data_IF_577209911215
#
_entry.id   IF_577209911215
#
_cell.length_a   1.000
_cell.length_b   1.000
_cell.length_c   1.000
_cell.angle_alpha   90.00
_cell.angle_beta   90.00
_cell.angle_gamma   90.00
#
_symmetry.space_group_name_H-M   'P 1'
#
loop_
_entity.id
_entity.type
_entity.pdbx_description
1 polymer ?
#
# COMPACT_ATOMS: atom_id res chain seq x y z
N UNK A 1 29.67 -0.39 17.14
CA UNK A 1 29.20 -0.56 15.37
C UNK A 1 30.35 -0.62 14.38
N UNK A 2 30.22 -1.28 13.53
CA UNK A 2 31.22 -1.02 12.62
C UNK A 2 31.42 -0.19 11.30
N UNK A 3 30.44 0.79 11.63
CA UNK A 3 29.93 1.52 10.40
C UNK A 3 29.69 0.82 9.06
N UNK A 4 29.09 -0.23 9.04
CA UNK A 4 28.72 -1.57 7.66
C UNK A 4 27.46 -0.42 6.66
N UNK A 5 26.23 0.08 8.08
CA UNK A 5 25.03 0.37 7.23
C UNK A 5 25.07 2.19 6.79
N UNK A 6 26.25 2.79 7.27
CA UNK A 6 26.38 4.24 7.23
C UNK A 6 27.25 3.50 5.50
N UNK A 7 27.86 2.95 5.22
CA UNK A 7 29.12 2.87 4.04
C UNK A 7 28.36 2.04 3.15
N UNK A 8 27.55 1.29 3.55
CA UNK A 8 26.22 0.67 2.20
C UNK A 8 24.82 2.08 1.86
N UNK A 9 24.99 2.59 2.64
CA UNK A 9 23.76 3.97 2.57
C UNK A 9 24.78 4.90 1.27
N UNK A 10 26.24 5.28 1.89
CA UNK A 10 26.82 5.95 0.59
C UNK A 10 27.10 5.33 -0.48
N UNK A 11 27.23 4.30 -0.48
CA UNK A 11 27.24 3.62 -1.85
C UNK A 11 25.62 3.49 -2.64
N UNK A 12 24.76 3.44 -1.53
CA UNK A 12 23.16 3.92 -2.28
C UNK A 12 23.26 5.06 -2.85
N UNK A 13 23.51 6.46 -2.18
CA UNK A 13 23.49 7.35 -2.61
C UNK A 13 24.42 7.86 -3.97
N UNK A 14 25.06 7.08 -4.58
CA UNK A 14 25.98 7.42 -5.61
C UNK A 14 25.43 6.83 -6.52
N UNK A 15 25.31 5.54 -6.73
CA UNK A 15 24.63 4.29 -7.26
C UNK A 15 23.15 5.11 -7.71
N UNK A 16 22.33 5.59 -7.29
CA UNK A 16 21.05 5.90 -7.21
C UNK A 16 20.06 5.01 -7.63
N UNK A 17 20.15 3.33 -7.96
CA UNK A 17 19.14 2.80 -8.41
C UNK A 17 18.77 2.20 -7.10
N UNK A 18 17.38 1.34 -7.71
CA UNK A 18 16.39 0.16 -6.64
C UNK A 18 17.45 -0.74 -5.94
N UNK A 19 17.58 -0.50 -4.75
CA UNK A 19 18.55 -1.38 -3.22
C UNK A 19 17.33 -2.61 -3.21
N UNK A 20 17.69 -3.42 -2.91
CA UNK A 20 17.26 -4.93 -2.09
C UNK A 20 18.55 -5.10 -0.83
N UNK A 21 17.74 -4.85 0.13
CA UNK A 21 18.55 -5.50 1.01
C UNK A 21 17.86 -6.71 1.92
N UNK A 22 18.48 -7.71 2.27
CA UNK A 22 18.19 -9.08 2.73
C UNK A 22 18.87 -9.33 3.92
N UNK A 23 17.76 -9.36 4.85
CA UNK A 23 18.20 -9.88 6.23
C UNK A 23 17.45 -11.06 6.98
N UNK A 24 18.37 -11.56 7.54
CA UNK A 24 18.21 -13.15 8.09
C UNK A 24 17.29 -13.25 8.65
N UNK A 25 16.74 -12.21 9.51
CA UNK A 25 15.25 -12.38 10.15
C UNK A 25 14.52 -11.12 10.03
N UNK A 26 13.62 -10.83 10.64
CA UNK A 26 12.40 -9.66 10.95
C UNK A 26 13.01 -8.30 11.77
N UNK A 27 13.36 -9.06 12.87
CA UNK A 27 14.29 -8.48 13.90
C UNK A 27 15.49 -6.97 13.43
N UNK A 28 16.27 -7.99 12.62
CA UNK A 28 17.26 -7.15 11.47
C UNK A 28 16.50 -6.54 10.72
N UNK A 29 15.78 -7.25 10.23
CA UNK A 29 15.49 -6.34 9.03
C UNK A 29 14.56 -4.68 9.41
N UNK A 30 13.70 -5.12 10.62
CA UNK A 30 13.22 -3.80 11.13
C UNK A 30 14.16 -2.67 11.73
N UNK A 31 15.12 -3.45 12.45
CA UNK A 31 16.17 -2.41 12.36
C UNK A 31 17.09 -1.54 11.43
N UNK A 32 17.38 -2.64 10.62
CA UNK A 32 17.72 -1.49 8.75
C UNK A 32 16.95 -0.89 8.17
N UNK A 33 15.86 -1.22 8.59
CA UNK A 33 14.45 -0.08 8.01
C UNK A 33 14.58 1.03 8.42
N UNK A 34 15.07 0.99 10.02
CA UNK A 34 15.04 2.61 10.47
C UNK A 34 16.27 3.39 10.64
N UNK A 35 16.91 2.33 10.34
CA UNK A 35 18.43 3.41 9.66
C UNK A 35 18.26 3.86 8.85
N UNK A 36 18.41 2.78 7.93
CA UNK A 36 18.21 3.67 5.82
C UNK A 36 16.85 4.65 5.42
N UNK A 37 15.93 4.38 6.54
CA UNK A 37 14.75 5.95 6.22
C UNK A 37 15.18 6.83 7.70
N UNK A 38 16.11 7.18 8.06
CA UNK A 38 16.97 7.71 8.81
C UNK A 38 17.72 8.51 7.68
N UNK A 39 18.66 7.68 6.72
CA UNK A 39 19.92 7.87 6.16
C UNK A 39 19.07 8.52 4.68
N UNK A 40 17.62 8.27 4.38
CA UNK A 40 17.37 8.78 3.48
C UNK A 40 15.83 9.43 3.54
N UNK A 41 15.58 10.32 4.13
CA UNK A 41 14.05 10.76 4.66
C UNK A 41 12.76 10.76 3.15
N UNK A 42 13.52 11.13 2.09
CA UNK A 42 13.09 11.58 1.31
C UNK A 42 13.06 10.27 -0.35
N UNK A 43 13.60 9.35 0.01
CA UNK A 43 13.83 8.49 -0.77
C UNK A 43 12.30 7.19 -0.15
N UNK A 44 11.73 6.23 -1.23
CA UNK A 44 10.96 5.13 -0.76
C UNK A 44 12.19 4.41 -0.12
N UNK A 45 11.74 4.47 1.37
CA UNK A 45 12.39 3.26 2.10
C UNK A 45 11.46 2.20 2.30
N UNK A 46 11.13 1.25 2.30
CA UNK A 46 10.22 0.34 2.26
C UNK A 46 10.68 -1.34 2.89
N UNK A 47 9.59 -1.84 3.93
CA UNK A 47 10.16 -2.80 4.65
C UNK A 47 8.77 -3.65 3.94
N UNK A 48 9.52 -5.27 3.66
CA UNK A 48 9.01 -5.93 3.12
C UNK A 48 9.24 -7.27 3.63
N UNK A 49 8.26 -7.66 4.95
CA UNK A 49 8.76 -9.16 5.49
C UNK A 49 7.72 -10.04 5.01
N UNK A 50 7.44 -11.65 6.03
CA UNK A 50 6.36 -12.58 5.84
C UNK A 50 5.61 -12.05 7.01
N UNK A 51 3.96 -12.92 6.34
CA UNK A 51 3.50 -12.40 7.79
C UNK A 51 3.67 -13.05 9.05
N UNK A 52 3.18 -13.17 10.15
CA UNK A 52 3.60 -13.30 11.73
C UNK A 52 2.80 -15.01 11.60
N UNK A 53 3.08 -15.72 11.33
CA UNK A 53 2.42 -17.12 11.75
C UNK A 53 2.71 -17.60 13.28
N UNK A 54 1.86 -16.32 13.98
CA UNK A 54 1.81 -16.73 15.60
C UNK A 54 0.53 -17.46 15.59
N UNK A 55 0.35 -18.84 16.35
CA UNK A 55 -0.38 -18.77 16.81
C UNK A 55 -0.62 -18.38 18.35
N UNK A 56 -0.86 -17.14 19.27
CA UNK A 56 -1.13 -16.76 19.81
C UNK A 56 -2.33 -17.63 20.45
N UNK A 57 -2.52 -18.14 21.45
CA UNK A 57 -3.93 -18.68 22.02
C UNK A 57 -4.92 -16.92 22.36
N UNK A 58 -5.63 -17.61 21.16
CA UNK A 58 -7.27 -16.38 21.32
C UNK A 58 -7.09 -15.99 23.11
N UNK A 59 -7.04 -14.80 24.08
CA UNK A 59 -7.28 -14.13 25.10
C UNK A 59 -8.50 -14.20 25.60
N UNK A 60 -9.68 -14.80 25.53
CA UNK A 60 -10.90 -14.43 26.19
C UNK A 60 -10.99 -14.10 27.48
N UNK A 61 -11.56 -12.93 27.51
CA UNK A 61 -11.58 -12.72 29.20
C UNK A 61 -12.71 -12.63 29.79
N UNK A 62 -13.19 -14.09 30.14
CA UNK A 62 -14.60 -14.49 30.61
C UNK A 62 -15.23 -13.29 31.66
N UNK A 63 -14.51 -12.26 32.37
CA UNK A 63 -15.30 -11.25 32.75
C UNK A 63 -15.91 -10.12 32.01
N UNK A 64 -15.43 -9.76 30.86
CA UNK A 64 -15.51 -8.59 30.28
C UNK A 64 -16.59 -9.12 28.67
N UNK A 65 -16.48 -10.72 28.89
CA UNK A 65 -17.17 -10.95 27.15
C UNK A 65 -15.76 -10.61 26.16
N UNK A 66 -15.15 -9.95 26.14
CA UNK A 66 -13.97 -9.32 25.07
C UNK A 66 -13.45 -10.44 24.86
N UNK A 67 -13.44 -10.74 23.33
CA UNK A 67 -12.29 -11.17 22.67
C UNK A 67 -11.35 -10.20 22.04
N UNK A 68 -9.80 -10.16 22.63
CA UNK A 68 -9.12 -9.10 21.93
C UNK A 68 -8.33 -10.30 20.96
N UNK A 69 -8.60 -9.48 19.56
CA UNK A 69 -8.06 -10.41 18.51
C UNK A 69 -6.61 -8.91 18.50
N UNK A 70 -5.67 -9.69 18.61
CA UNK A 70 -4.51 -8.99 18.65
C UNK A 70 -3.25 -8.90 17.13
N UNK A 71 -3.85 -10.17 16.47
CA UNK A 71 -2.94 -10.57 15.36
C UNK A 71 -3.54 -9.98 14.15
N UNK A 72 -4.56 -9.71 14.04
CA UNK A 72 -5.32 -8.71 12.51
C UNK A 72 -4.75 -7.45 12.66
N UNK A 73 -4.58 -6.88 13.50
CA UNK A 73 -3.77 -5.26 13.19
C UNK A 73 -2.26 -5.81 12.82
N UNK A 74 -1.37 -6.60 13.49
CA UNK A 74 0.32 -6.28 13.10
C UNK A 74 -0.05 -7.26 11.83
N UNK A 75 -1.08 -8.07 10.96
CA UNK A 75 -0.95 -8.68 9.68
C UNK A 75 -1.30 -7.29 8.82
N UNK A 76 -2.43 -6.90 9.24
CA UNK A 76 -2.97 -5.34 8.59
C UNK A 76 -1.74 -4.59 8.00
N UNK A 77 -0.80 -4.22 8.87
CA UNK A 77 0.36 -3.11 8.90
C UNK A 77 1.41 -3.77 7.94
N UNK A 78 1.23 -5.17 8.03
CA UNK A 78 2.61 -5.61 7.04
C UNK A 78 2.12 -6.16 5.90
N UNK A 79 1.05 -6.56 5.70
CA UNK A 79 0.34 -5.85 4.28
C UNK A 79 0.37 -4.77 4.08
N UNK A 80 -0.13 -4.00 4.74
CA UNK A 80 0.10 -2.71 3.69
C UNK A 80 1.60 -2.06 3.33
N UNK A 81 2.53 -2.02 4.29
CA UNK A 81 4.21 -2.44 3.75
C UNK A 81 4.58 -3.30 2.53
N UNK A 82 3.51 -4.34 2.44
CA UNK A 82 4.36 -4.92 1.66
C UNK A 82 3.65 -4.61 0.02
N UNK A 83 2.33 -4.19 0.67
CA UNK A 83 1.43 -3.28 -1.10
C UNK A 83 2.44 -2.40 -1.46
N UNK A 84 2.81 -1.15 -0.12
CA UNK A 84 3.91 -0.09 -0.25
C UNK A 84 4.67 -0.47 -1.39
N UNK A 85 5.71 -1.40 -0.68
CA UNK A 85 7.08 -1.50 -1.41
C UNK A 85 6.58 -1.58 -2.89
N UNK A 86 5.82 -3.41 -3.26
CA UNK A 86 5.45 -3.01 -4.62
C UNK A 86 5.08 -1.91 -5.03
N UNK A 87 3.87 -1.58 -4.38
CA UNK A 87 3.97 -0.30 -5.50
C UNK A 87 4.97 0.72 -5.91
N UNK A 88 5.97 1.00 -4.47
CA UNK A 88 6.88 1.78 -4.93
C UNK A 88 7.83 0.85 -6.24
N UNK A 89 8.23 0.24 -6.33
CA UNK A 89 8.94 -0.82 -7.15
C UNK A 89 8.15 -0.60 -8.57
N UNK A 90 6.92 -0.74 -8.72
CA UNK A 90 6.35 -0.94 -9.75
C UNK A 90 5.73 0.44 -10.58
N UNK A 91 5.50 1.67 -9.87
CA UNK A 91 5.54 2.69 -9.70
C UNK A 91 6.82 3.73 -10.79
N UNK A 92 7.87 3.08 -11.19
CA UNK A 92 9.05 3.17 -12.09
C UNK A 92 9.91 3.99 -11.08
N UNK A 93 10.11 4.66 -10.06
CA UNK A 93 10.62 5.24 -9.21
C UNK A 93 11.96 4.56 -9.09
N UNK A 94 13.06 5.31 -9.22
CA UNK A 94 14.55 5.12 -8.97
C UNK A 94 15.23 5.05 -7.26
N UNK A 95 14.91 5.65 -6.73
CA UNK A 95 14.95 6.24 -5.03
C UNK A 95 14.39 4.96 -3.88
N UNK A 96 14.11 3.79 -4.61
CA UNK A 96 13.25 2.83 -4.02
C UNK A 96 14.43 1.87 -3.10
N UNK A 97 13.97 1.91 -1.74
CA UNK A 97 15.15 1.03 -1.04
C UNK A 97 13.65 -0.09 -0.28
N UNK A 98 13.92 -1.70 -0.75
CA UNK A 98 13.33 -2.44 0.07
C UNK A 98 14.29 -3.06 0.89
N UNK A 99 14.09 -2.96 2.48
CA UNK A 99 14.41 -4.16 3.40
C UNK A 99 13.71 -5.44 3.81
N UNK A 100 14.46 -5.92 3.54
CA UNK A 100 13.52 -7.83 3.13
C UNK A 100 14.02 -8.75 4.03
N UNK A 101 13.23 -9.17 4.54
CA UNK A 101 13.62 -10.82 5.65
C UNK A 101 13.46 -12.20 4.44
N UNK A 102 14.90 -12.81 4.58
CA UNK A 102 14.45 -14.02 3.78
C UNK A 102 13.27 -14.52 3.80
N UNK A 103 12.56 -14.86 4.56
CA UNK A 103 11.00 -15.73 4.87
C UNK A 103 10.48 -14.94 3.60
N UNK A 104 10.44 -13.75 3.19
CA UNK A 104 9.50 -12.87 2.15
C UNK A 104 9.84 -13.98 0.95
N UNK A 105 10.60 -14.50 0.26
CA UNK A 105 10.99 -15.03 -0.39
C UNK A 105 9.76 -15.92 -0.86
N UNK A 106 8.68 -16.50 -0.02
CA UNK A 106 8.16 -17.56 0.13
C UNK A 106 6.85 -16.44 0.05
N UNK A 107 5.74 -16.99 -1.09
CA UNK A 107 4.54 -16.28 -1.15
C UNK A 107 3.87 -14.93 -2.10
N UNK A 108 5.34 -14.63 -3.00
CA UNK A 108 5.36 -13.39 -3.43
C UNK A 108 3.83 -13.86 -4.82
N UNK A 109 3.24 -12.59 -5.29
CA UNK A 109 2.08 -12.42 -5.88
C UNK A 109 3.12 -12.01 -6.99
N UNK A 110 2.37 -12.11 -8.59
CA UNK A 110 2.87 -12.13 -10.32
C UNK A 110 2.56 -10.43 -10.04
N UNK A 111 3.59 -9.83 -10.61
CA UNK A 111 3.95 -8.58 -10.58
C UNK A 111 3.03 -8.33 -11.92
N UNK A 112 2.81 -8.87 -12.66
CA UNK A 112 2.33 -8.53 -14.22
C UNK A 112 0.92 -8.81 -13.91
N UNK A 113 0.29 -9.53 -13.23
CA UNK A 113 -1.08 -9.64 -12.78
C UNK A 113 -1.16 -8.45 -11.64
N UNK A 114 -0.57 -7.66 -11.02
CA UNK A 114 -0.50 -6.84 -10.17
C UNK A 114 -0.35 -5.54 -11.19
N UNK A 115 0.42 -5.45 -11.91
CA UNK A 115 0.46 -4.10 -12.80
C UNK A 115 -0.55 -3.74 -13.87
N UNK A 116 -0.81 -4.86 -14.07
CA UNK A 116 -2.26 -4.55 -15.07
C UNK A 116 -3.69 -4.62 -14.34
N UNK A 117 -3.55 -4.98 -13.24
CA UNK A 117 -4.47 -4.27 -12.29
C UNK A 117 -4.97 -2.56 -12.02
N UNK A 118 -3.85 -1.91 -12.28
CA UNK A 118 -3.28 -0.95 -11.77
C UNK A 118 -4.22 0.02 -12.97
N UNK A 119 -4.57 0.91 -11.99
CA UNK A 119 -5.81 1.88 -12.24
C UNK A 119 -5.19 3.48 -12.56
N UNK A 120 -5.27 4.21 -13.48
CA UNK A 120 -4.87 5.53 -13.96
C UNK A 120 -5.58 6.33 -14.16
N UNK A 121 -5.72 7.66 -13.80
CA UNK A 121 -6.83 8.47 -13.56
C UNK A 121 -5.92 9.98 -13.53
N UNK A 122 -6.70 10.52 -14.40
CA UNK A 122 -6.28 11.86 -14.46
C UNK A 122 -7.31 13.26 -14.72
N UNK A 123 -7.00 14.35 -14.00
CA UNK A 123 -8.02 15.12 -14.39
C UNK A 123 -8.68 15.49 -15.85
N UNK A 124 -9.39 15.97 -16.18
CA UNK A 124 -10.20 15.59 -17.30
C UNK A 124 -10.73 14.31 -17.85
N UNK A 125 -10.10 13.26 -17.73
CA UNK A 125 -10.38 11.59 -17.74
C UNK A 125 -11.62 11.58 -18.13
N UNK A 126 -12.52 11.48 -19.15
CA UNK A 126 -13.72 10.94 -19.57
C UNK A 126 -13.80 9.66 -18.99
N UNK A 127 -14.89 9.25 -18.29
CA UNK A 127 -15.23 7.61 -17.84
C UNK A 127 -16.30 7.96 -17.18
N UNK A 128 -17.55 7.12 -16.73
CA UNK A 128 -18.65 6.90 -16.55
C UNK A 128 -17.94 6.74 -14.85
N UNK A 129 -18.89 7.09 -13.87
CA UNK A 129 -18.67 6.47 -12.47
C UNK A 129 -18.45 5.22 -12.38
N UNK A 130 -19.74 4.32 -13.14
CA UNK A 130 -19.75 2.91 -13.25
C UNK A 130 -18.27 2.70 -13.44
N UNK A 131 -18.33 2.56 -14.65
CA UNK A 131 -17.41 2.26 -14.97
C UNK A 131 -15.82 1.96 -13.90
N UNK A 132 -15.41 3.47 -13.50
CA UNK A 132 -14.47 3.23 -12.26
C UNK A 132 -14.47 2.93 -11.17
N UNK A 133 -15.86 2.44 -10.87
CA UNK A 133 -16.11 1.52 -9.26
C UNK A 133 -16.24 0.35 -10.48
N UNK A 134 -16.23 -0.28 -11.29
CA UNK A 134 -16.15 -1.61 -11.71
C UNK A 134 -14.69 -2.07 -11.64
N UNK A 135 -13.61 -0.90 -11.96
CA UNK A 135 -12.40 -1.03 -11.87
C UNK A 135 -12.02 -1.32 -10.01
N UNK A 136 -12.46 -0.37 -9.96
CA UNK A 136 -11.59 -0.19 -8.13
C UNK A 136 -12.62 -1.99 -7.64
N UNK A 137 -13.61 -2.75 -8.08
CA UNK A 137 -13.78 -3.98 -7.43
C UNK A 137 -13.02 -4.67 -8.18
N UNK A 138 -12.48 -4.68 -9.26
CA UNK A 138 -11.63 -5.72 -9.87
C UNK A 138 -10.32 -5.50 -9.57
N UNK A 139 -9.59 -4.39 -8.95
CA UNK A 139 -8.66 -4.22 -8.34
C UNK A 139 -9.18 -4.17 -6.90
N UNK A 140 -9.95 -4.73 -6.60
CA UNK A 140 -9.97 -5.65 -5.35
C UNK A 140 -10.36 -4.95 -3.95
N UNK A 141 -10.88 -3.58 -4.30
CA UNK A 141 -11.15 -2.69 -3.60
C UNK A 141 -12.77 -3.15 -3.36
N UNK A 142 -13.25 -2.49 -1.92
CA UNK A 142 -14.36 -3.04 -1.35
C UNK A 142 -15.46 -1.69 -1.11
N UNK A 143 -16.37 -1.75 -1.59
CA UNK A 143 -17.49 -0.69 -1.79
C UNK A 143 -18.11 -0.57 -0.31
N UNK A 144 -17.95 0.12 0.68
CA UNK A 144 -18.53 0.70 1.96
C UNK A 144 -19.55 1.84 2.06
N UNK A 145 -20.66 1.49 3.08
CA UNK A 145 -21.45 2.79 3.11
C UNK A 145 -21.19 3.58 4.63
N UNK A 146 -20.80 2.24 5.76
CA UNK A 146 -20.39 2.38 6.51
C UNK A 146 -18.43 3.02 7.39
N UNK A 147 -17.76 2.18 8.24
CA UNK A 147 -16.45 2.59 8.45
C UNK A 147 -15.58 2.49 6.81
N UNK A 148 -14.40 3.37 6.96
CA UNK A 148 -14.02 3.76 5.62
C UNK A 148 -12.28 3.58 5.87
N UNK A 149 -12.04 2.22 5.64
CA UNK A 149 -10.47 2.31 6.03
C UNK A 149 -9.96 1.93 4.65
N UNK A 150 -8.19 1.61 4.58
CA UNK A 150 -7.72 1.28 3.68
C UNK A 150 -8.55 0.39 3.14
N UNK A 151 -8.16 -0.03 1.44
CA UNK A 151 -8.79 -1.05 0.44
C UNK A 151 -10.72 -1.27 0.41
N UNK A 152 -11.39 0.39 1.09
CA UNK A 152 -12.37 0.68 0.64
C UNK A 152 -12.82 1.57 -0.53
N UNK A 153 -13.70 2.07 -0.72
CA UNK A 153 -14.49 2.98 -2.00
C UNK A 153 -15.53 3.29 -1.32
N UNK A 154 -16.45 4.51 -1.44
CA UNK A 154 -17.34 4.70 -0.99
C UNK A 154 -17.96 6.34 -1.93
N UNK A 155 -18.88 5.93 -2.30
CA UNK A 155 -19.83 6.79 -3.04
C UNK A 155 -21.00 8.20 -2.21
N UNK A 156 -20.65 9.69 -2.62
CA UNK A 156 -21.24 10.34 -2.19
C UNK A 156 -21.88 11.49 -3.14
N UNK A 157 -22.89 11.17 -3.77
CA UNK A 157 -23.69 12.21 -4.36
C UNK A 157 -22.37 12.16 -5.87
N UNK A 158 -21.99 13.19 -6.63
CA UNK A 158 -21.42 13.47 -7.79
C UNK A 158 -19.41 13.26 -7.31
N UNK A 159 -19.23 12.42 -6.19
CA UNK A 159 -18.23 12.31 -5.61
C UNK A 159 -17.79 10.61 -5.16
N UNK A 160 -16.38 10.24 -5.28
CA UNK A 160 -15.77 8.77 -5.01
C UNK A 160 -15.30 9.22 -4.49
N UNK A 161 -14.65 8.31 -2.86
CA UNK A 161 -13.51 8.57 -2.18
C UNK A 161 -13.08 7.30 -2.57
N UNK A 162 -11.68 6.90 -2.78
CA UNK A 162 -10.80 5.40 -2.46
C UNK A 162 -9.92 5.96 -1.66
N UNK A 163 -9.50 4.51 -0.63
CA UNK A 163 -8.51 4.83 0.73
C UNK A 163 -7.98 3.70 -0.64
N UNK A 164 -6.42 4.08 -0.56
CA UNK A 164 -5.29 2.90 -1.36
C UNK A 164 -5.04 1.87 -0.23
N UNK A 165 -4.96 0.93 -0.35
CA UNK A 165 -4.83 0.00 0.74
C UNK A 165 -3.47 0.01 1.38
N UNK A 166 -2.18 0.45 0.45
CA UNK A 166 -0.66 0.90 0.75
C UNK A 166 -0.95 2.58 1.04
N UNK A 167 -1.65 3.26 1.56
CA UNK A 167 -1.65 4.63 2.31
C UNK A 167 -2.10 5.09 3.13
N UNK A 168 -1.70 6.44 3.53
CA UNK A 168 -2.06 7.10 4.66
C UNK A 168 -2.90 8.31 4.61
N UNK A 169 -3.79 8.11 3.02
CA UNK A 169 -4.79 9.37 2.70
C UNK A 169 -5.77 8.68 1.88
N UNK A 170 -6.45 8.90 2.01
CA UNK A 170 -7.80 8.79 0.76
C UNK A 170 -7.97 9.94 -0.01
N UNK A 171 -8.54 9.45 -1.18
CA UNK A 171 -8.36 10.53 -2.49
C UNK A 171 -9.62 10.40 -3.13
N UNK A 172 -10.22 11.61 -3.04
CA UNK A 172 -11.39 12.23 -3.57
C UNK A 172 -11.32 12.36 -4.80
N UNK A 173 -12.31 12.17 -5.77
CA UNK A 173 -12.88 12.06 -6.93
C UNK A 173 -13.75 12.66 -7.29
N UNK A 174 -14.01 14.19 -7.75
CA UNK A 174 -15.07 14.95 -8.15
C UNK A 174 -15.56 14.87 -9.93
N UNK A 175 -16.69 14.21 -9.66
CA UNK A 175 -16.87 13.93 -11.24
C UNK A 175 -18.25 15.19 -11.86
N UNK A 176 -18.16 15.81 -12.83
CA UNK A 176 -19.26 16.57 -13.84
C UNK A 176 -19.39 15.80 -14.71
N UNK A 177 -20.77 15.18 -14.82
CA UNK A 177 -20.93 13.97 -15.80
C UNK A 177 -20.39 12.64 -15.99
N UNK A 178 -19.65 12.10 -16.68
CA UNK A 178 -18.80 11.72 -17.09
C UNK A 178 -16.81 12.21 -16.88
N UNK A 179 -16.53 12.98 -16.56
CA UNK A 179 -15.55 13.45 -16.29
C UNK A 179 -15.41 13.91 -15.17
N UNK A 180 -13.52 13.56 -14.53
CA UNK A 180 -13.28 13.83 -13.97
C UNK A 180 -12.42 14.68 -13.83
N UNK A 181 -13.32 16.21 -12.45
CA UNK A 181 -12.73 17.23 -12.78
C UNK A 181 -12.16 17.28 -11.90
N UNK A 182 -11.54 17.01 -10.75
CA UNK A 182 -10.65 17.56 -9.51
C UNK A 182 -10.44 15.59 -8.77
N UNK A 183 -9.24 15.88 -8.51
CA UNK A 183 -8.84 14.75 -7.63
C UNK A 183 -7.66 15.60 -6.88
N UNK A 184 -8.36 15.05 -5.10
CA UNK A 184 -8.05 15.62 -4.08
C UNK A 184 -7.59 14.32 -3.26
N UNK A 185 -6.34 14.91 -2.75
CA UNK A 185 -5.89 13.73 -1.26
C UNK A 185 -6.37 14.42 -0.13
N UNK A 186 -6.95 13.38 0.71
CA UNK A 186 -7.40 14.01 2.17
C UNK A 186 -6.99 13.10 3.35
N UNK A 187 -6.64 13.53 4.50
CA UNK A 187 -6.45 12.93 5.74
C UNK A 187 -7.42 11.96 6.55
N UNK A 188 -7.41 10.73 6.60
CA UNK A 188 -8.87 10.19 7.02
C UNK A 188 -9.02 10.28 8.24
N UNK A 189 -8.17 11.23 9.19
CA UNK A 189 -8.45 11.02 10.48
C UNK A 189 -8.80 12.79 11.08
N UNK A 190 -8.18 13.36 10.49
CA UNK A 190 -8.62 15.14 10.43
C UNK A 190 -10.37 15.69 9.56
N UNK A 191 -9.86 14.53 8.46
CA UNK A 191 -10.82 14.97 7.38
C UNK A 191 -10.45 16.50 6.67
N UNK A 192 -9.44 16.68 7.02
CA UNK A 192 -8.65 17.95 6.37
C UNK A 192 -8.58 17.69 4.82
N UNK A 193 -8.35 18.38 3.78
CA UNK A 193 -8.08 18.35 2.60
C UNK A 193 -6.50 18.54 2.20
N UNK A 194 -5.69 17.47 2.13
CA UNK A 194 -3.84 17.74 1.81
C UNK A 194 -3.46 18.85 0.88
N UNK A 195 -4.03 18.15 -0.60
CA UNK A 195 -3.60 19.04 -1.93
C UNK A 195 -4.13 18.15 -2.81
N UNK A 196 -4.62 19.39 -3.74
CA UNK A 196 -4.96 18.92 -5.03
C UNK A 196 -3.77 17.90 -6.38
N UNK A 197 -4.09 16.90 -7.32
CA UNK A 197 -3.17 16.47 -7.91
C UNK A 197 -3.64 16.14 -9.01
N UNK A 198 -3.25 16.55 -10.43
CA UNK A 198 -3.58 16.09 -11.70
C UNK A 198 -3.76 14.30 -11.81
N UNK A 199 -3.23 14.05 -11.39
CA UNK A 199 -3.33 12.97 -12.01
C UNK A 199 -2.85 11.57 -10.28
N UNK A 200 -3.28 10.40 -10.81
CA UNK A 200 -3.70 9.54 -9.74
C UNK A 200 -3.27 8.30 -10.44
N UNK A 201 -2.14 7.32 -9.55
CA UNK A 201 -2.54 5.65 -9.97
C UNK A 201 -2.69 5.13 -8.53
N UNK A 202 -3.57 4.03 -8.80
CA UNK A 202 -4.23 3.08 -8.09
C UNK A 202 -3.54 1.46 -8.03
N UNK A 203 -3.23 1.40 -7.40
CA UNK A 203 -2.03 -0.37 -7.47
C UNK A 203 -3.23 -1.23 -6.71
N UNK A 204 -3.81 -2.09 -7.21
CA UNK A 204 -4.40 -3.89 -6.37
C UNK A 204 -4.49 -3.20 -4.91
N UNK A 205 -5.75 -3.54 -4.27
CA UNK A 205 -5.65 -3.47 -2.85
C UNK A 205 -4.96 -4.87 -2.35
N UNK A 206 -4.82 -6.27 -2.88
CA UNK A 206 -4.30 -7.19 -3.32
C UNK A 206 -3.16 -7.82 -3.26
N UNK A 207 -1.88 -8.14 -2.81
CA UNK A 207 -0.70 -8.37 -3.96
C UNK A 207 -1.49 -9.62 -4.49
N UNK A 208 -2.07 -11.06 -4.54
CA UNK A 208 -2.51 -11.56 -4.98
C UNK A 208 -4.03 -11.36 -5.72
N UNK A 209 -3.33 -10.82 -6.98
CA UNK A 209 -4.26 -10.54 -8.07
C UNK A 209 -4.33 -11.75 -8.92
N UNK A 210 -5.13 -11.96 -9.40
CA UNK A 210 -5.62 -13.07 -10.36
C UNK A 210 -5.93 -12.30 -11.71
N UNK A 211 -5.58 -12.99 -12.55
CA UNK A 211 -5.62 -12.47 -14.07
C UNK A 211 -7.02 -13.13 -14.45
N UNK A 212 -8.02 -12.45 -15.12
CA UNK A 212 -9.16 -13.25 -15.60
C UNK A 212 -8.98 -14.34 -16.59
N UNK A 213 -7.72 -14.52 -16.97
CA UNK A 213 -7.37 -15.80 -17.78
C UNK A 213 -6.93 -16.91 -16.62
N UNK A 214 -6.71 -16.81 -15.46
CA UNK A 214 -6.58 -17.73 -14.71
C UNK A 214 -7.72 -18.40 -13.87
N UNK A 215 -8.58 -17.72 -14.38
CA UNK A 215 -9.69 -18.59 -13.37
C UNK A 215 -10.93 -19.59 -14.39
N UNK A 216 -10.30 -19.68 -15.66
CA UNK A 216 -10.64 -21.41 -16.45
C UNK A 216 -9.89 -22.25 -16.34
#
# INVERSE_FOLDING_TARGET
>A
GSGKTFTVANVINEVKRPTLILSHNKTLAAQLYQEFKSFFPNNAVEYFVSYYDYYQPEAFIPSSGTYIEKDLSINDEIEKMRLSATSSLLSGRKDVIVVASVSCLYGMGNPDAFNSQTIQISKGLKISRQKLLLQFVNALYSRTTGDFKRGDFRVKGDTVDIFPAYGDSFHRLSFWGNEIERIEVWDPISMAKLEEIDTLRIFPANLFVTTPDQLN
#
